data_IF_180609844707
#
_entry.id   IF_180609844707
#
_cell.length_a   1.000
_cell.length_b   1.000
_cell.length_c   1.000
_cell.angle_alpha   90.00
_cell.angle_beta   90.00
_cell.angle_gamma   90.00
#
_symmetry.space_group_name_H-M   'P 1'
#
loop_
_entity.id
_entity.type
_entity.pdbx_description
1 polymer ?
#
# COMPACT_ATOMS: atom_id res chain seq x y z
N UNK A 1 -32.18 19.47 -8.26
CA UNK A 1 -32.32 19.35 -6.83
C UNK A 1 -33.90 18.81 -6.36
N UNK A 2 -34.24 17.77 -6.65
CA UNK A 2 -35.74 16.91 -6.25
C UNK A 2 -35.96 17.28 -4.63
N UNK A 3 -36.99 17.68 -4.36
CA UNK A 3 -37.14 17.74 -3.14
C UNK A 3 -38.82 16.54 -3.00
N UNK A 4 -38.87 15.64 -2.04
CA UNK A 4 -37.72 15.30 -1.11
C UNK A 4 -36.71 14.48 -1.62
N UNK A 5 -35.66 15.19 -0.88
CA UNK A 5 -34.04 14.11 -1.42
C UNK A 5 -34.14 12.60 -0.99
N UNK A 6 -33.31 12.36 -2.02
CA UNK A 6 -34.16 10.66 -2.52
C UNK A 6 -32.74 10.02 -1.71
N UNK A 7 -31.60 10.29 -1.56
CA UNK A 7 -30.49 10.35 -0.62
C UNK A 7 -29.21 11.16 -0.16
N UNK A 8 -29.40 11.16 1.29
CA UNK A 8 -28.70 11.74 2.02
C UNK A 8 -27.37 11.29 2.49
N UNK A 9 -26.39 11.69 2.30
CA UNK A 9 -25.12 11.09 2.53
C UNK A 9 -24.48 11.76 4.05
N UNK A 10 -24.38 10.63 4.71
CA UNK A 10 -24.02 11.40 6.49
C UNK A 10 -22.29 10.61 6.69
N UNK A 11 -21.72 11.19 7.50
CA UNK A 11 -20.43 11.44 7.89
C UNK A 11 -20.09 11.38 9.41
N UNK A 12 -20.15 10.42 10.35
CA UNK A 12 -20.31 10.69 11.75
C UNK A 12 -21.19 11.18 12.07
N UNK A 13 -22.58 10.94 11.78
CA UNK A 13 -23.37 11.83 12.36
C UNK A 13 -23.95 13.15 11.79
N UNK A 14 -23.21 13.80 11.20
CA UNK A 14 -22.94 15.25 10.21
C UNK A 14 -23.65 15.02 9.01
N UNK A 15 -24.42 15.77 8.21
CA UNK A 15 -24.87 15.44 6.85
C UNK A 15 -23.39 15.89 5.95
N UNK A 16 -23.00 15.17 4.84
CA UNK A 16 -21.93 14.97 4.47
C UNK A 16 -21.75 15.13 2.63
N UNK A 17 -20.95 15.09 1.70
CA UNK A 17 -20.33 15.01 0.20
C UNK A 17 -19.60 14.22 0.38
N UNK A 18 -20.20 12.82 -0.58
CA UNK A 18 -18.80 12.03 -0.56
C UNK A 18 -18.10 12.57 -1.90
N UNK A 19 -16.94 12.44 -2.07
CA UNK A 19 -16.07 11.88 -3.48
C UNK A 19 -15.50 10.76 -3.24
N UNK A 20 -15.75 10.24 -4.81
CA UNK A 20 -14.95 8.81 -5.14
C UNK A 20 -13.94 9.27 -5.67
N UNK A 21 -12.98 8.85 -6.16
CA UNK A 21 -11.67 9.10 -6.90
C UNK A 21 -11.58 7.54 -6.99
N UNK A 22 -11.51 7.17 -8.69
CA UNK A 22 -11.22 5.83 -9.00
C UNK A 22 -9.93 5.81 -10.19
N UNK A 23 -8.51 5.50 -9.86
CA UNK A 23 -7.54 5.46 -10.86
C UNK A 23 -8.06 4.81 -12.33
N UNK A 24 -7.60 5.56 -12.97
CA UNK A 24 -7.47 5.01 -14.61
C UNK A 24 -6.77 4.00 -15.20
N UNK A 25 -7.29 3.13 -15.99
CA UNK A 25 -6.38 2.32 -16.56
C UNK A 25 -5.09 2.71 -16.72
N UNK A 26 -4.30 1.54 -16.51
CA UNK A 26 -2.44 2.05 -17.37
C UNK A 26 -2.04 2.88 -15.87
N UNK A 27 -2.29 3.25 -14.84
CA UNK A 27 -1.75 4.26 -14.42
C UNK A 27 -1.21 3.09 -12.87
N UNK A 28 -0.22 3.32 -11.94
CA UNK A 28 0.07 2.84 -11.21
C UNK A 28 -0.33 3.24 -9.76
N UNK A 29 -0.90 2.49 -8.66
CA UNK A 29 -1.98 2.60 -7.89
C UNK A 29 -1.28 3.53 -6.84
N UNK A 30 -0.17 3.53 -6.43
CA UNK A 30 0.04 4.18 -5.62
C UNK A 30 1.31 5.54 -5.92
N UNK A 31 1.26 5.62 -7.26
CA UNK A 31 1.63 7.33 -7.33
C UNK A 31 0.47 7.42 -7.67
N UNK A 32 -0.69 7.62 -8.51
CA UNK A 32 -2.29 8.05 -8.37
C UNK A 32 -2.31 8.38 -6.65
N UNK A 33 -2.12 7.75 -5.71
CA UNK A 33 -2.40 8.01 -4.22
C UNK A 33 -1.46 8.92 -3.95
N UNK A 34 0.06 9.09 -4.17
CA UNK A 34 0.80 10.51 -3.67
C UNK A 34 0.31 11.43 -4.32
N UNK A 35 -0.16 11.96 -5.59
CA UNK A 35 -1.10 12.57 -6.64
C UNK A 35 -2.04 13.19 -6.34
N UNK A 36 -2.93 12.02 -5.05
CA UNK A 36 -4.57 12.22 -4.76
C UNK A 36 -4.01 13.20 -3.43
N UNK A 37 -3.18 12.60 -2.83
CA UNK A 37 -2.57 13.23 -1.05
C UNK A 37 -2.12 14.58 -1.23
N UNK A 38 -1.16 14.57 -2.67
CA UNK A 38 -0.53 16.25 -3.14
C UNK A 38 -1.76 16.87 -2.82
N UNK A 39 -2.72 16.78 -3.95
CA UNK A 39 -4.26 17.28 -4.31
C UNK A 39 -4.90 17.85 -2.77
N UNK A 40 -5.34 16.54 -2.22
CA UNK A 40 -6.11 16.75 -0.67
C UNK A 40 -5.60 18.09 0.25
N UNK A 41 -4.12 17.89 -0.18
CA UNK A 41 -3.72 19.11 1.11
C UNK A 41 -3.54 20.35 0.65
N UNK A 42 -3.61 20.52 -0.82
CA UNK A 42 -4.25 21.87 -1.39
C UNK A 42 -4.67 22.41 -1.24
N UNK A 43 -6.74 21.22 -1.53
CA UNK A 43 -7.99 21.19 -1.26
C UNK A 43 -7.83 21.97 0.02
N UNK A 44 -7.69 21.20 1.24
CA UNK A 44 -7.63 21.54 2.60
C UNK A 44 -7.25 22.75 2.78
N UNK A 45 -5.99 23.14 2.42
CA UNK A 45 -5.45 24.74 2.49
C UNK A 45 -6.51 26.18 1.74
N UNK A 46 -7.20 25.47 0.48
CA UNK A 46 -8.13 26.51 0.09
C UNK A 46 -9.74 26.21 1.03
N UNK A 47 -9.48 25.51 1.55
CA UNK A 47 -11.16 25.27 2.46
C UNK A 47 -11.71 26.60 3.19
N UNK A 48 -12.87 27.23 2.68
CA UNK A 48 -13.56 28.11 4.41
C UNK A 48 -13.90 27.37 5.07
N UNK A 49 -14.01 28.42 6.13
CA UNK A 49 -14.35 28.08 7.87
C UNK A 49 -15.40 27.24 8.17
N UNK A 50 -15.24 26.30 8.82
CA UNK A 50 -16.16 25.17 9.10
C UNK A 50 -16.31 24.39 8.11
N UNK A 51 -15.92 23.85 7.37
CA UNK A 51 -15.71 23.12 6.19
C UNK A 51 -14.34 22.23 6.58
N UNK A 52 -14.73 20.96 6.57
CA UNK A 52 -13.51 19.99 6.98
C UNK A 52 -13.55 18.53 5.77
N UNK A 53 -12.55 18.32 5.46
CA UNK A 53 -12.46 16.97 4.59
C UNK A 53 -12.12 15.80 5.40
N UNK A 54 -12.70 14.56 5.36
CA UNK A 54 -11.88 13.25 6.28
C UNK A 54 -11.90 12.65 4.65
N UNK A 55 -10.76 11.66 4.47
CA UNK A 55 -10.47 10.40 4.10
C UNK A 55 -11.47 9.31 4.89
N UNK A 56 -12.04 8.98 4.01
CA UNK A 56 -13.07 7.82 4.64
C UNK A 56 -12.31 6.20 3.92
N UNK A 57 -11.87 6.24 3.03
CA UNK A 57 -10.95 4.69 2.53
C UNK A 57 -9.85 5.27 1.61
N UNK A 58 -8.63 4.59 1.76
CA UNK A 58 -7.43 4.91 0.82
C UNK A 58 -7.05 3.32 0.51
N UNK A 59 -6.83 3.04 -0.86
CA UNK A 59 -6.70 1.61 -1.11
C UNK A 59 -5.24 1.80 -1.12
N UNK A 60 -4.67 2.68 -2.04
CA UNK A 60 -2.98 2.98 -2.25
C UNK A 60 -2.87 2.21 -0.35
N UNK A 61 -2.62 2.91 0.15
CA UNK A 61 -2.00 2.90 1.57
C UNK A 61 -1.63 1.28 2.19
N UNK A 62 -3.13 0.66 2.05
CA UNK A 62 -3.76 -0.91 2.42
C UNK A 62 -2.72 -1.83 1.46
N UNK A 63 -2.45 -1.46 0.11
CA UNK A 63 -1.44 -2.05 -0.41
C UNK A 63 -0.34 -2.06 -0.10
N UNK A 64 0.15 -0.86 -0.27
CA UNK A 64 1.56 -0.71 0.23
C UNK A 64 2.11 -0.87 1.64
N UNK A 65 1.13 -1.10 2.82
CA UNK A 65 1.29 -1.55 4.08
C UNK A 65 1.52 -3.17 3.97
N UNK A 66 0.57 -3.82 2.83
CA UNK A 66 0.64 -5.07 2.82
C UNK A 66 1.92 -5.43 2.23
N UNK A 67 2.29 -4.76 0.93
CA UNK A 67 3.45 -5.29 0.36
C UNK A 67 4.80 -5.26 1.36
N UNK A 68 4.81 -4.04 1.95
CA UNK A 68 5.76 -3.74 3.42
C UNK A 68 5.83 -4.60 4.41
N UNK A 69 4.91 -5.56 4.32
CA UNK A 69 4.64 -6.25 5.55
C UNK A 69 5.03 -7.96 5.17
N UNK A 70 5.03 -8.08 3.43
CA UNK A 70 5.23 -9.13 2.54
C UNK A 70 7.00 -9.34 2.90
N UNK A 71 7.18 -7.97 2.25
CA UNK A 71 8.47 -7.98 2.44
C UNK A 71 9.13 -8.37 3.42
N UNK A 72 8.63 -7.62 4.33
CA UNK A 72 9.72 -8.25 6.16
C UNK A 72 9.74 -9.47 6.39
N UNK A 73 8.24 -10.21 6.19
CA UNK A 73 7.99 -11.82 6.40
C UNK A 73 9.08 -12.51 5.47
N UNK A 74 9.24 -11.73 4.14
CA UNK A 74 9.95 -12.44 3.31
C UNK A 74 11.79 -12.35 3.43
N UNK A 75 11.96 -11.69 4.59
CA UNK A 75 13.07 -11.29 4.89
C UNK A 75 13.71 -11.85 6.12
N UNK A 76 12.45 -11.64 7.13
CA UNK A 76 12.71 -12.86 7.97
C UNK A 76 12.73 -14.21 7.77
N UNK A 77 12.52 -14.76 7.00
CA UNK A 77 12.35 -16.46 6.75
C UNK A 77 13.32 -16.45 6.12
N UNK A 78 14.14 -15.64 5.53
CA UNK A 78 15.28 -15.83 4.81
C UNK A 78 16.59 -15.90 5.51
N UNK A 79 16.15 -14.81 6.63
CA UNK A 79 17.18 -14.69 7.29
C UNK A 79 17.46 -16.27 8.34
N UNK A 80 16.84 -16.65 8.96
CA UNK A 80 16.80 -18.35 9.68
C UNK A 80 16.46 -19.01 8.77
N UNK A 81 16.69 -19.51 7.65
CA UNK A 81 17.13 -20.20 6.57
C UNK A 81 18.54 -19.83 6.88
N UNK A 82 19.03 -18.94 6.14
CA UNK A 82 19.97 -18.93 6.84
C UNK A 82 20.98 -19.27 7.96
N UNK A 83 20.60 -18.84 8.59
CA UNK A 83 21.10 -19.01 9.96
C UNK A 83 20.98 -20.56 10.67
N UNK A 84 20.04 -21.04 10.53
CA UNK A 84 20.08 -22.40 10.28
C UNK A 84 20.94 -23.19 9.80
N UNK A 85 20.78 -22.98 7.96
CA UNK A 85 21.85 -23.82 7.74
C UNK A 85 23.46 -23.37 7.75
N UNK A 86 23.27 -22.30 8.18
CA UNK A 86 25.32 -22.31 8.55
C UNK A 86 25.72 -22.80 9.96
N UNK A 87 24.32 -22.79 10.48
CA UNK A 87 24.69 -23.87 12.03
C UNK A 87 24.99 -25.40 12.04
N UNK A 88 24.01 -25.68 11.01
CA UNK A 88 23.44 -27.45 10.38
C UNK A 88 24.54 -27.73 9.72
N UNK A 89 25.01 -27.42 8.46
CA UNK A 89 25.59 -28.16 7.49
C UNK A 89 27.14 -26.87 7.33
N UNK A 90 27.74 -26.08 8.00
CA UNK A 90 28.16 -25.17 8.15
C UNK A 90 28.60 -24.12 7.21
N UNK A 91 29.69 -23.43 7.29
CA UNK A 91 30.30 -21.96 6.28
C UNK A 91 30.01 -22.36 4.89
N UNK A 92 30.58 -23.60 4.05
CA UNK A 92 30.66 -23.59 2.77
C UNK A 92 29.42 -23.86 2.28
N UNK A 93 28.50 -24.70 2.57
CA UNK A 93 27.25 -25.35 2.32
C UNK A 93 25.93 -24.00 2.36
N UNK A 94 26.62 -23.49 3.48
CA UNK A 94 25.52 -21.98 3.99
C UNK A 94 25.87 -21.11 3.09
N UNK A 95 26.84 -20.57 2.55
CA UNK A 95 27.10 -19.53 1.40
C UNK A 95 26.85 -20.04 0.23
N UNK A 96 26.49 -21.25 -0.58
CA UNK A 96 25.90 -21.83 -1.52
C UNK A 96 24.79 -21.48 -1.62
N UNK A 97 23.78 -21.90 -0.38
CA UNK A 97 22.34 -21.92 0.02
C UNK A 97 22.33 -19.82 -0.28
N UNK A 98 23.19 -19.03 0.42
CA UNK A 98 22.90 -17.61 0.75
C UNK A 98 22.88 -17.09 -0.60
N UNK A 99 23.66 -17.73 -2.12
CA UNK A 99 23.60 -17.14 -3.31
C UNK A 99 22.44 -17.78 -3.72
N UNK A 100 22.14 -18.63 -3.94
CA UNK A 100 21.39 -20.04 -4.59
C UNK A 100 19.60 -18.94 -4.58
N UNK A 101 19.17 -18.78 -3.28
CA UNK A 101 17.72 -18.29 -2.69
C UNK A 101 17.56 -16.87 -3.78
N UNK A 102 18.83 -15.94 -3.54
CA UNK A 102 18.28 -14.36 -4.01
C UNK A 102 17.99 -14.54 -5.72
N UNK A 103 18.85 -15.61 -5.90
CA UNK A 103 19.10 -16.22 -7.44
C UNK A 103 17.82 -16.59 -8.32
N UNK A 104 17.74 -17.38 -7.65
CA UNK A 104 16.44 -18.29 -7.83
C UNK A 104 14.93 -17.09 -8.11
N UNK A 105 14.66 -16.05 -6.20
CA UNK A 105 13.79 -15.47 -6.36
C UNK A 105 14.15 -14.30 -7.75
N UNK A 106 15.50 -13.48 -8.11
CA UNK A 106 15.39 -13.04 -8.94
C UNK A 106 14.90 -13.18 -10.45
N UNK A 107 15.23 -14.40 -10.29
CA UNK A 107 14.82 -15.31 -11.80
C UNK A 107 13.45 -15.51 -12.34
N UNK A 108 12.62 -15.90 -11.06
CA UNK A 108 11.28 -16.45 -10.94
C UNK A 108 10.56 -14.54 -11.32
N UNK A 109 10.87 -13.66 -10.48
CA UNK A 109 10.63 -12.66 -10.69
C UNK A 109 10.45 -11.64 -12.10
N UNK A 110 11.69 -12.06 -12.57
CA UNK A 110 12.16 -11.82 -14.27
C UNK A 110 11.41 -12.43 -15.41
N UNK A 111 10.42 -13.72 -14.82
CA UNK A 111 9.68 -14.24 -15.69
C UNK A 111 8.51 -13.69 -15.70
N UNK A 112 7.62 -13.52 -14.46
CA UNK A 112 6.55 -13.06 -14.47
C UNK A 112 6.33 -11.53 -14.63
#
# INVERSE_FOLDING_TARGET
LEDPYQRKFRFNGQDSVQVGVVMAKGFNVTDVGKDVEATYHRFEEALPYGVSVDQISDQPEVVREAVSEFMKALGEALLIVLVVSFLTIGWRSGLVIAITIPLVLAATFAIM
#
